data_IF_054317657319
#
_entry.id   IF_054317657319
#
_cell.length_a   1.000
_cell.length_b   1.000
_cell.length_c   1.000
_cell.angle_alpha   90.00
_cell.angle_beta   90.00
_cell.angle_gamma   90.00
#
_symmetry.space_group_name_H-M   'P 1'
#
loop_
_entity.id
_entity.type
_entity.pdbx_description
1 polymer ?
#
# COMPACT_ATOMS: atom_id res chain seq x y z
N UNK A 1 -8.31 -18.94 10.71
CA UNK A 1 -7.48 -17.64 10.00
C UNK A 1 -5.99 -17.60 9.95
N UNK A 2 -5.53 -17.99 9.41
CA UNK A 2 -3.60 -18.15 9.78
C UNK A 2 -3.16 -16.71 10.23
N UNK A 3 -1.66 -16.99 10.65
CA UNK A 3 -1.07 -15.77 10.98
C UNK A 3 -0.46 -14.85 9.75
N UNK A 4 -0.41 -14.94 8.86
CA UNK A 4 -0.54 -13.86 7.78
C UNK A 4 -1.68 -13.30 7.09
N UNK A 5 -2.82 -14.19 7.46
CA UNK A 5 -4.03 -13.52 7.19
C UNK A 5 -4.54 -12.51 7.92
N UNK A 6 -4.06 -12.40 9.15
CA UNK A 6 -4.26 -11.21 10.17
C UNK A 6 -3.09 -10.54 9.78
N UNK A 7 -1.90 -10.43 9.66
CA UNK A 7 -1.43 -9.38 9.26
C UNK A 7 -1.50 -9.03 8.01
N UNK A 8 -2.14 -9.11 6.76
CA UNK A 8 -3.09 -8.96 5.85
C UNK A 8 -4.28 -7.81 5.96
N UNK A 9 -5.11 -8.31 6.77
CA UNK A 9 -6.05 -7.65 7.70
C UNK A 9 -5.80 -6.23 8.13
N UNK A 10 -5.04 -6.43 9.00
CA UNK A 10 -4.58 -5.44 9.55
C UNK A 10 -3.54 -4.37 8.70
N UNK A 11 -2.65 -4.74 8.16
CA UNK A 11 -2.19 -3.73 6.82
C UNK A 11 -2.95 -3.43 5.89
N UNK A 12 -4.33 -3.84 5.63
CA UNK A 12 -5.22 -3.15 5.08
C UNK A 12 -5.96 -2.06 5.87
N UNK A 13 -6.29 -2.34 6.51
CA UNK A 13 -6.80 -1.38 7.49
C UNK A 13 -6.05 0.03 7.68
N UNK A 14 -4.80 -0.25 7.48
CA UNK A 14 -3.54 0.79 7.97
C UNK A 14 -3.52 1.99 6.86
N UNK A 15 -3.89 1.07 5.72
CA UNK A 15 -3.80 1.17 4.00
C UNK A 15 -5.22 2.27 3.89
N UNK A 16 -6.17 2.20 4.51
CA UNK A 16 -7.62 2.79 4.24
C UNK A 16 -7.46 3.58 5.19
N UNK A 17 -7.28 3.65 6.51
CA UNK A 17 -6.84 4.94 7.13
C UNK A 17 -5.55 5.69 6.55
N UNK A 18 -5.00 5.66 5.75
CA UNK A 18 -4.33 6.51 5.47
C UNK A 18 -4.62 7.29 4.00
N UNK A 19 -5.18 6.13 3.18
CA UNK A 19 -6.14 7.12 2.02
C UNK A 19 -7.05 8.02 2.83
N UNK A 20 -8.06 7.55 3.40
CA UNK A 20 -8.81 8.85 3.88
C UNK A 20 -8.61 9.54 4.54
N UNK A 21 -7.08 9.67 5.01
CA UNK A 21 -6.74 11.05 5.44
C UNK A 21 -6.03 11.89 4.55
N UNK A 22 -5.00 10.85 3.03
CA UNK A 22 -5.57 12.14 2.17
C UNK A 22 -6.42 12.61 1.37
N UNK A 23 -7.41 12.06 1.66
CA UNK A 23 -8.53 12.45 0.72
C UNK A 23 -9.17 13.43 1.59
N UNK A 24 -9.41 13.69 2.73
CA UNK A 24 -9.88 14.34 3.57
C UNK A 24 -8.66 15.71 3.40
N UNK A 25 -7.59 15.82 3.36
CA UNK A 25 -6.65 16.75 3.32
C UNK A 25 -6.17 17.75 1.99
N UNK A 26 -6.30 16.73 0.64
CA UNK A 26 -6.18 17.28 -0.79
C UNK A 26 -7.54 17.17 -1.38
N UNK A 27 -8.53 16.72 -0.71
CA UNK A 27 -9.73 16.96 -1.32
C UNK A 27 -10.18 16.07 -2.68
N UNK A 28 -11.52 15.38 -3.09
CA UNK A 28 -11.43 14.27 -4.18
C UNK A 28 -10.95 14.40 -4.97
N UNK A 29 -10.85 15.71 -5.58
CA UNK A 29 -10.70 15.94 -7.32
C UNK A 29 -8.70 15.55 -6.76
N UNK A 30 -8.36 16.03 -6.61
CA UNK A 30 -6.55 16.23 -6.20
C UNK A 30 -6.26 14.47 -5.98
N UNK A 31 -7.12 14.05 -4.98
CA UNK A 31 -6.75 12.77 -4.15
C UNK A 31 -6.98 11.32 -5.69
N UNK A 32 -7.88 11.80 -6.15
CA UNK A 32 -8.17 10.87 -7.48
C UNK A 32 -6.48 11.07 -8.49
N UNK A 33 -6.44 12.06 -8.84
CA UNK A 33 -5.12 11.88 -9.44
C UNK A 33 -3.70 11.75 -8.91
N UNK A 34 -4.20 11.63 -7.44
CA UNK A 34 -2.34 10.98 -6.71
C UNK A 34 -2.73 9.91 -6.02
N UNK A 35 -3.97 8.94 -6.05
CA UNK A 35 -4.06 7.80 -5.26
C UNK A 35 -3.51 6.91 -6.74
N UNK A 36 -3.96 7.55 -7.57
CA UNK A 36 -3.67 6.51 -9.63
C UNK A 36 -2.24 6.62 -9.47
N UNK A 37 -1.13 7.47 -9.07
CA UNK A 37 -0.18 8.08 -9.36
C UNK A 37 0.38 6.89 -8.07
N UNK A 38 0.14 7.31 -7.00
CA UNK A 38 0.85 6.26 -5.26
C UNK A 38 0.70 4.63 -5.38
N UNK A 39 -0.56 5.01 -5.85
CA UNK A 39 -0.55 3.16 -6.80
C UNK A 39 -0.15 2.32 -7.63
N UNK A 40 0.25 3.34 -8.75
CA UNK A 40 0.84 2.95 -10.01
C UNK A 40 2.79 2.93 -9.46
N UNK A 41 3.15 3.71 -8.91
CA UNK A 41 4.42 3.68 -8.57
C UNK A 41 4.78 3.22 -7.20
N UNK A 42 4.09 3.19 -6.07
CA UNK A 42 4.49 2.63 -4.64
C UNK A 42 4.00 1.23 -4.59
N UNK A 43 2.94 0.62 -5.54
CA UNK A 43 2.67 -0.84 -4.95
C UNK A 43 4.14 -1.19 -5.76
N UNK A 44 3.65 -0.67 -7.46
CA UNK A 44 5.26 -1.55 -8.16
C UNK A 44 6.56 -1.67 -7.54
N UNK A 45 7.39 -0.21 -6.97
CA UNK A 45 8.39 -0.55 -6.39
C UNK A 45 8.05 -1.33 -5.13
N UNK A 46 7.17 -1.74 -4.54
CA UNK A 46 6.90 -2.31 -3.13
C UNK A 46 7.13 -3.77 -3.69
N UNK A 47 6.58 -4.28 -4.45
CA UNK A 47 6.62 -5.51 -5.32
C UNK A 47 7.66 -6.14 -5.73
N UNK A 48 8.73 -5.47 -6.27
CA UNK A 48 10.16 -5.43 -7.33
C UNK A 48 10.94 -5.43 -5.72
N UNK A 49 10.94 -4.70 -4.55
CA UNK A 49 11.67 -4.74 -3.69
C UNK A 49 11.50 -6.15 -2.95
N UNK A 50 10.45 -6.73 -2.78
CA UNK A 50 9.82 -7.68 -2.11
C UNK A 50 10.32 -8.69 -2.84
N UNK A 51 10.03 -9.17 -4.56
CA UNK A 51 10.52 -10.18 -5.12
C UNK A 51 12.59 -10.25 -4.85
N UNK A 52 13.08 -9.02 -4.90
CA UNK A 52 14.26 -8.43 -4.38
C UNK A 52 14.34 -9.14 -3.19
N UNK A 53 14.22 -9.28 -1.78
CA UNK A 53 14.06 -9.59 -0.78
C UNK A 53 14.69 -11.11 -0.59
N UNK A 54 13.16 -11.48 -1.34
CA UNK A 54 13.21 -13.28 -1.43
C UNK A 54 14.10 -14.27 -2.05
N UNK A 55 14.55 -12.91 -3.65
CA UNK A 55 15.80 -13.68 -4.51
C UNK A 55 16.95 -13.91 -3.69
N UNK A 56 17.08 -12.47 -2.60
CA UNK A 56 18.18 -12.68 -1.46
C UNK A 56 17.81 -13.62 -0.50
N UNK A 57 17.27 -14.24 -0.28
CA UNK A 57 16.61 -15.39 1.33
C UNK A 57 16.52 -14.38 2.43
N UNK A 58 15.82 -13.14 2.25
CA UNK A 58 15.45 -12.42 3.59
C UNK A 58 14.32 -12.40 3.45
N UNK A 59 13.50 -13.33 3.20
CA UNK A 59 12.06 -13.02 3.54
C UNK A 59 11.39 -14.64 3.72
#
# INVERSE_FOLDING_TARGET
>A
MSKGQLIKARVGQMIERERNRCLIAMGAAAWAVHDEWVTAYIVASAKEWLTQQAAEGRL
#
